data_IF_562387652948
#
_entry.id   IF_562387652948
#
_cell.length_a   1.000
_cell.length_b   1.000
_cell.length_c   1.000
_cell.angle_alpha   90.00
_cell.angle_beta   90.00
_cell.angle_gamma   90.00
#
_symmetry.space_group_name_H-M   'P 1'
#
loop_
_entity.id
_entity.type
_entity.pdbx_description
1 polymer ?
#
# COMPACT_ATOMS: atom_id res chain seq x y z
N UNK A 1 7.40 7.61 -47.45
CA UNK A 1 7.51 8.47 -46.18
C UNK A 1 7.72 8.29 -44.69
N UNK A 2 8.20 8.90 -44.17
CA UNK A 2 8.24 8.19 -42.77
C UNK A 2 7.74 8.87 -41.81
N UNK A 3 7.35 8.15 -40.64
CA UNK A 3 6.51 8.79 -39.35
C UNK A 3 7.13 8.13 -38.27
N UNK A 4 6.78 9.31 -37.25
CA UNK A 4 7.84 8.89 -36.01
C UNK A 4 6.90 8.13 -35.20
N UNK A 5 7.48 6.75 -34.29
CA UNK A 5 5.84 6.27 -33.47
C UNK A 5 6.45 5.66 -32.07
N UNK A 6 5.76 6.05 -31.26
CA UNK A 6 6.03 5.59 -29.80
C UNK A 6 5.12 4.18 -29.71
N UNK A 7 5.59 2.48 -30.22
CA UNK A 7 5.22 1.44 -29.92
C UNK A 7 3.95 1.03 -28.49
N UNK A 8 4.72 1.23 -27.69
CA UNK A 8 3.79 1.33 -26.28
C UNK A 8 3.76 2.45 -25.29
N UNK A 9 3.34 3.38 -26.36
CA UNK A 9 2.53 4.77 -26.06
C UNK A 9 1.10 4.41 -27.00
N UNK A 10 1.46 3.50 -28.28
CA UNK A 10 0.69 3.80 -29.08
C UNK A 10 0.17 4.98 -30.08
N UNK A 11 1.51 6.09 -30.11
CA UNK A 11 1.45 7.25 -30.63
C UNK A 11 2.20 7.20 -32.15
N UNK A 12 1.71 8.04 -32.63
CA UNK A 12 2.34 7.99 -34.20
C UNK A 12 2.54 9.29 -34.68
N UNK A 13 3.40 9.70 -34.55
CA UNK A 13 3.67 11.46 -35.42
C UNK A 13 2.37 11.73 -36.23
N UNK A 14 2.34 13.19 -37.11
CA UNK A 14 1.27 13.30 -38.04
C UNK A 14 1.85 13.95 -38.89
N UNK A 15 1.56 13.58 -40.17
CA UNK A 15 2.42 14.18 -41.49
C UNK A 15 2.76 15.68 -40.77
N UNK A 16 4.00 16.28 -40.83
CA UNK A 16 4.60 17.44 -41.06
C UNK A 16 4.43 17.82 -39.72
N UNK A 17 4.39 16.71 -38.69
CA UNK A 17 4.25 17.74 -37.13
C UNK A 17 6.25 17.60 -37.18
N UNK A 18 6.55 18.44 -36.29
CA UNK A 18 8.15 18.43 -35.89
C UNK A 18 8.39 17.38 -34.73
N UNK A 19 9.62 17.15 -34.80
CA UNK A 19 10.32 15.76 -33.90
C UNK A 19 9.69 16.12 -32.37
N UNK A 20 10.17 17.17 -31.96
CA UNK A 20 9.59 17.73 -30.62
C UNK A 20 8.51 17.97 -30.23
N UNK A 21 7.37 17.93 -30.97
CA UNK A 21 5.63 18.54 -31.03
C UNK A 21 5.64 16.66 -30.78
N UNK A 22 6.25 15.71 -31.34
CA UNK A 22 6.14 14.53 -31.29
C UNK A 22 6.82 14.08 -29.89
N UNK A 23 7.67 14.30 -29.43
CA UNK A 23 7.99 13.81 -28.47
C UNK A 23 7.22 14.71 -27.23
N UNK A 24 7.25 16.09 -27.08
CA UNK A 24 6.06 16.36 -26.10
C UNK A 24 4.93 15.42 -26.14
N UNK A 25 4.43 14.76 -26.89
CA UNK A 25 3.18 14.25 -26.67
C UNK A 25 3.42 13.25 -26.09
N UNK A 26 4.34 12.30 -26.70
CA UNK A 26 4.95 11.06 -26.04
C UNK A 26 5.47 11.37 -24.42
N UNK A 27 6.03 12.41 -23.83
CA UNK A 27 5.90 12.79 -22.62
C UNK A 27 4.49 13.00 -21.89
N UNK A 28 3.86 13.44 -22.04
CA UNK A 28 2.46 13.62 -21.80
C UNK A 28 1.64 12.83 -21.32
N UNK A 29 1.63 11.64 -22.44
CA UNK A 29 0.82 10.30 -22.56
C UNK A 29 1.67 9.63 -21.21
N UNK A 30 3.12 9.94 -21.00
CA UNK A 30 3.88 8.65 -20.43
C UNK A 30 3.73 9.01 -18.89
N UNK A 31 3.40 10.39 -18.91
CA UNK A 31 3.38 11.18 -17.64
C UNK A 31 2.24 10.68 -16.80
N UNK A 32 1.12 10.93 -17.77
CA UNK A 32 -0.33 10.60 -17.35
C UNK A 32 -0.50 8.96 -16.84
N UNK A 33 0.21 7.80 -17.54
CA UNK A 33 0.06 6.63 -17.07
C UNK A 33 0.88 6.70 -15.94
N UNK A 34 2.26 6.92 -15.60
CA UNK A 34 2.95 7.22 -14.84
C UNK A 34 2.31 7.74 -13.17
N UNK A 35 1.49 8.66 -13.16
CA UNK A 35 0.33 9.18 -12.66
C UNK A 35 -0.61 8.12 -12.13
N UNK A 36 -1.13 7.22 -13.32
CA UNK A 36 -2.05 6.79 -13.02
C UNK A 36 -1.32 5.34 -12.50
N UNK A 37 -0.44 4.92 -12.66
CA UNK A 37 0.26 3.67 -11.67
C UNK A 37 0.93 4.15 -10.45
N UNK A 38 1.45 5.24 -10.00
CA UNK A 38 1.63 5.40 -8.57
C UNK A 38 0.42 6.11 -8.19
N UNK A 39 -0.53 6.61 -8.45
CA UNK A 39 -1.89 6.62 -7.72
C UNK A 39 -2.63 4.95 -7.40
N UNK A 40 -2.34 3.73 -8.25
CA UNK A 40 -2.67 2.72 -7.52
C UNK A 40 -1.50 2.05 -6.61
N UNK A 41 -0.13 2.69 -6.92
CA UNK A 41 0.86 2.27 -5.46
C UNK A 41 0.43 2.57 -4.64
N UNK A 42 0.35 4.00 -4.80
CA UNK A 42 -0.34 4.97 -3.07
C UNK A 42 -1.36 4.31 -2.53
N UNK A 43 -2.29 3.68 -3.54
CA UNK A 43 -3.76 2.64 -2.92
C UNK A 43 -3.78 1.80 -1.84
N UNK A 44 -2.34 1.05 -2.40
CA UNK A 44 -2.25 -0.78 -1.93
C UNK A 44 -1.15 0.03 -1.04
N UNK A 45 -0.60 0.69 -0.81
CA UNK A 45 0.89 0.86 0.36
C UNK A 45 -0.41 1.49 1.28
N UNK A 46 -1.03 2.54 1.39
CA UNK A 46 -2.04 3.53 2.54
C UNK A 46 -2.58 2.12 2.79
N UNK A 47 -3.66 1.38 2.09
CA UNK A 47 -4.02 0.19 2.77
C UNK A 47 -2.79 -1.17 3.42
N UNK A 48 -1.73 -1.45 3.02
CA UNK A 48 -0.78 -1.90 4.21
C UNK A 48 -0.24 -0.94 5.12
N UNK A 49 -0.55 -0.01 4.83
CA UNK A 49 0.09 1.15 6.37
C UNK A 49 -0.75 1.03 7.52
N UNK A 50 -2.44 1.26 7.02
CA UNK A 50 -3.68 1.25 8.19
C UNK A 50 -3.95 0.21 8.69
N UNK A 51 -3.27 -1.13 7.90
CA UNK A 51 -3.16 -2.50 8.41
C UNK A 51 -2.20 -2.58 9.81
N UNK A 52 -1.14 -2.16 9.25
CA UNK A 52 0.46 -2.08 10.15
C UNK A 52 -0.38 -1.41 11.39
N UNK A 53 -0.39 -0.04 11.11
CA UNK A 53 -1.17 0.83 12.17
C UNK A 53 -1.93 0.09 13.07
N UNK A 54 -3.17 -0.48 12.70
CA UNK A 54 -4.28 -1.04 13.52
C UNK A 54 -3.44 -2.29 14.31
N UNK A 55 -2.70 -3.11 13.89
CA UNK A 55 -2.02 -4.17 14.86
C UNK A 55 -1.30 -3.47 16.03
N UNK A 56 -0.70 -2.14 15.33
CA UNK A 56 0.16 -1.28 16.38
C UNK A 56 -0.50 -1.28 17.40
N UNK A 57 -1.96 -0.05 16.92
CA UNK A 57 -2.87 0.23 18.17
C UNK A 57 -2.77 -0.72 19.04
N UNK A 58 -3.39 -2.10 18.37
CA UNK A 58 -3.73 -3.28 19.56
C UNK A 58 -2.46 -3.84 20.01
N UNK A 59 -1.46 -3.83 20.05
CA UNK A 59 -0.52 -4.09 20.86
C UNK A 59 -0.27 -2.95 21.38
N UNK A 60 -0.07 -1.47 21.54
CA UNK A 60 0.11 -0.71 22.29
C UNK A 60 -1.06 -1.00 23.36
N UNK A 61 -2.25 -1.28 23.36
CA UNK A 61 -3.43 -1.45 24.07
C UNK A 61 -3.27 -2.39 25.34
N UNK A 62 -2.84 -3.45 24.51
CA UNK A 62 -2.29 -4.69 25.65
C UNK A 62 -1.07 -4.23 26.25
N UNK A 63 0.10 -3.68 25.44
CA UNK A 63 1.18 -3.09 26.58
C UNK A 63 0.50 -2.77 27.87
N UNK A 64 -0.60 -1.44 27.61
CA UNK A 64 -1.24 -0.53 28.68
C UNK A 64 -1.98 -1.93 29.65
N UNK A 65 -2.80 -2.76 29.03
CA UNK A 65 -3.50 -3.21 30.44
C UNK A 65 -3.00 -4.15 31.14
N UNK A 66 -1.48 -4.76 30.07
CA UNK A 66 -0.22 -5.70 30.86
C UNK A 66 0.50 -5.23 32.35
N UNK A 67 0.76 -3.69 31.79
CA UNK A 67 1.67 -2.53 32.98
C UNK A 67 0.74 -2.55 33.67
N UNK A 68 -0.86 -1.67 33.17
CA UNK A 68 -1.61 -1.86 34.45
C UNK A 68 -2.35 -2.80 35.07
N UNK A 69 -1.80 -4.07 35.10
CA UNK A 69 -1.92 -5.53 35.46
C UNK A 69 -0.80 -5.37 36.59
N UNK A 70 0.05 -5.33 35.85
CA UNK A 70 1.36 -5.03 37.21
C UNK A 70 1.50 -4.19 37.99
N UNK A 71 1.47 -2.83 37.48
CA UNK A 71 0.92 -1.90 38.67
C UNK A 71 0.10 -1.87 39.80
N UNK A 72 -1.43 -2.38 39.32
CA UNK A 72 -2.25 -2.83 40.67
C UNK A 72 -1.83 -4.08 40.74
N UNK A 73 -1.03 -4.90 40.90
CA UNK A 73 -0.57 -6.14 41.26
C UNK A 73 0.65 -5.26 42.55
N UNK A 74 0.98 -4.39 42.50
CA UNK A 74 2.38 -4.18 43.21
C UNK A 74 1.69 -2.72 44.55
N UNK A 75 -0.03 -2.79 44.54
CA UNK A 75 -0.58 -2.42 45.24
C UNK A 75 -1.72 -3.12 45.75
N UNK A 76 -2.09 -4.44 45.49
CA UNK A 76 -2.72 -5.74 46.11
C UNK A 76 -2.34 -5.85 47.84
N UNK A 77 -1.67 -5.34 48.35
CA UNK A 77 -1.43 -5.27 49.44
C UNK A 77 -2.29 -4.19 50.63
N UNK A 78 -3.14 -3.44 49.36
CA UNK A 78 -4.33 -2.89 50.20
C UNK A 78 -5.46 -2.54 49.77
N UNK A 79 -6.49 -2.84 50.47
CA UNK A 79 -8.38 -3.00 50.18
C UNK A 79 -8.17 -4.07 50.07
N UNK A 80 -9.04 -5.30 50.82
CA UNK A 80 -9.89 -5.78 51.23
C UNK A 80 -11.07 -4.82 51.24
N UNK A 81 -12.04 -5.08 50.55
CA UNK A 81 -13.95 -4.26 51.14
C UNK A 81 -13.90 -3.32 50.36
N UNK A 82 -14.61 -3.04 49.02
CA UNK A 82 -15.99 -2.88 49.15
C UNK A 82 -16.68 -3.65 47.75
N UNK A 83 -17.72 -4.94 48.26
CA UNK A 83 -18.56 -5.52 46.93
C UNK A 83 -19.31 -4.50 46.84
N UNK A 84 -19.98 -5.02 45.65
CA UNK A 84 -21.37 -4.28 44.89
C UNK A 84 -21.86 -2.98 45.16
N UNK A 85 -22.24 -2.45 43.49
CA UNK A 85 -23.48 -2.14 43.11
C UNK A 85 -23.52 -2.08 41.81
N UNK A 86 -24.21 -3.35 41.19
CA UNK A 86 -24.32 -2.92 40.08
C UNK A 86 -25.33 -4.07 39.47
N UNK A 87 -26.88 -4.38 40.27
CA UNK A 87 -27.52 -4.17 38.94
C UNK A 87 -28.27 -5.15 37.77
N UNK A 88 -28.82 -6.09 38.39
CA UNK A 88 -29.06 -7.25 37.44
C UNK A 88 -30.50 -7.73 38.21
N UNK A 89 -31.55 -7.45 37.39
CA UNK A 89 -32.93 -7.60 37.85
C UNK A 89 -33.36 -8.30 37.13
N UNK A 90 -32.66 -9.86 37.20
CA UNK A 90 -33.33 -11.50 37.06
C UNK A 90 -33.17 -12.20 37.98
N UNK A 91 -34.59 -12.18 39.34
CA UNK A 91 -34.44 -13.38 40.03
C UNK A 91 -34.17 -14.38 39.38
N UNK A 92 -33.98 -15.51 40.24
CA UNK A 92 -34.18 -16.95 40.15
C UNK A 92 -33.21 -17.84 41.53
N UNK A 93 -33.98 -18.10 42.74
CA UNK A 93 -33.44 -18.96 43.72
C UNK A 93 -33.13 -20.74 43.60
N UNK A 94 -31.66 -20.70 43.79
CA UNK A 94 -31.59 -22.27 43.99
C UNK A 94 -30.05 -22.78 44.34
N UNK A 95 -29.39 -22.93 45.19
CA UNK A 95 -29.62 -23.38 46.87
C UNK A 95 -27.99 -23.50 46.90
N UNK A 96 -27.69 -23.83 48.50
CA UNK A 96 -26.55 -24.15 48.94
C UNK A 96 -26.08 -25.41 48.44
N UNK A 97 -25.34 -26.01 48.36
CA UNK A 97 -24.35 -27.06 49.19
C UNK A 97 -22.62 -27.25 47.91
N UNK A 98 -21.91 -26.91 48.72
CA UNK A 98 -20.51 -26.99 47.82
C UNK A 98 -19.21 -26.25 49.02
N UNK A 99 -18.52 -27.03 50.39
CA UNK A 99 -17.72 -26.50 50.95
C UNK A 99 -16.51 -27.91 50.40
N UNK A 100 -15.69 -27.59 49.87
CA UNK A 100 -14.71 -28.70 49.66
C UNK A 100 -13.34 -27.74 48.96
N UNK A 101 -11.89 -27.36 48.79
CA UNK A 101 -11.40 -26.90 48.17
C UNK A 101 -9.88 -25.69 48.49
N UNK A 102 -10.34 -25.10 49.31
CA UNK A 102 -9.18 -24.24 49.84
C UNK A 102 -7.80 -25.60 50.76
N UNK A 103 -7.48 -25.74 49.83
CA UNK A 103 -5.93 -25.70 50.04
C UNK A 103 -4.62 -25.87 48.42
N UNK A 104 -3.88 -25.37 48.78
CA UNK A 104 -3.45 -25.27 47.65
C UNK A 104 -2.41 -23.92 46.51
N UNK A 105 -2.79 -22.69 46.83
CA UNK A 105 -2.20 -21.86 45.83
C UNK A 105 -0.92 -20.88 46.98
N UNK A 106 -0.21 -20.83 47.35
CA UNK A 106 0.93 -21.01 47.83
C UNK A 106 2.35 -20.49 46.80
N UNK A 107 2.20 -21.51 46.17
CA UNK A 107 3.47 -22.18 45.40
C UNK A 107 3.34 -21.16 43.90
N UNK A 108 2.80 -20.38 43.36
CA UNK A 108 2.49 -20.34 42.18
C UNK A 108 2.58 -18.28 41.71
N UNK A 109 2.83 -17.98 43.02
CA UNK A 109 3.03 -16.46 42.78
C UNK A 109 4.57 -15.50 41.52
N UNK A 110 5.51 -16.81 41.93
CA UNK A 110 6.92 -16.25 41.57
C UNK A 110 7.06 -16.68 40.10
N UNK A 111 6.49 -17.43 39.79
CA UNK A 111 6.02 -17.45 38.37
C UNK A 111 5.03 -17.07 37.37
N UNK A 112 3.96 -16.36 38.03
CA UNK A 112 2.69 -15.77 37.37
C UNK A 112 3.34 -14.53 37.29
N UNK A 113 4.14 -13.51 37.85
CA UNK A 113 4.91 -12.08 37.54
C UNK A 113 5.89 -11.97 36.64
N UNK A 114 6.86 -13.62 36.46
CA UNK A 114 7.78 -13.57 35.74
C UNK A 114 7.28 -13.56 34.16
N UNK A 115 5.97 -14.49 33.94
CA UNK A 115 5.62 -14.88 32.73
C UNK A 115 4.65 -13.30 32.73
N UNK A 116 4.16 -12.36 33.40
CA UNK A 116 3.60 -11.17 32.89
C UNK A 116 4.76 -10.42 32.68
N UNK A 117 5.63 -9.85 33.23
CA UNK A 117 6.99 -9.59 32.84
C UNK A 117 7.27 -10.00 30.62
N UNK A 118 7.76 -11.20 30.69
CA UNK A 118 7.80 -11.58 29.14
C UNK A 118 6.63 -11.41 28.80
N UNK A 119 5.17 -11.19 28.97
CA UNK A 119 4.59 -10.49 27.89
C UNK A 119 4.14 -9.22 27.63
N UNK A 120 4.80 -8.16 28.91
CA UNK A 120 4.90 -6.86 28.52
C UNK A 120 6.11 -6.54 27.47
N UNK A 121 7.38 -7.28 27.58
CA UNK A 121 8.47 -7.42 26.83
C UNK A 121 7.77 -8.08 25.05
N UNK A 122 7.31 -8.57 25.15
CA UNK A 122 6.65 -9.19 23.79
C UNK A 122 5.99 -8.11 23.22
N UNK A 123 5.22 -7.57 23.88
CA UNK A 123 4.03 -6.50 23.65
C UNK A 123 4.95 -5.58 22.92
N UNK A 124 5.95 -4.89 23.93
CA UNK A 124 6.65 -3.81 23.15
C UNK A 124 7.38 -3.94 21.81
N UNK A 125 8.13 -5.36 21.80
CA UNK A 125 8.66 -5.40 20.73
C UNK A 125 8.24 -6.32 19.85
N UNK A 126 6.60 -6.28 19.89
CA UNK A 126 5.83 -6.00 18.95
C UNK A 126 5.80 -5.10 18.26
N UNK A 127 6.02 -4.19 19.10
CA UNK A 127 5.29 -2.22 18.27
C UNK A 127 6.54 -1.94 17.79
N UNK A 128 7.86 -2.43 18.23
CA UNK A 128 9.08 -2.59 17.64
C UNK A 128 9.05 -2.38 16.30
N UNK A 129 8.62 -4.01 16.15
CA UNK A 129 8.78 -4.52 14.83
C UNK A 129 7.58 -3.99 13.84
N UNK A 130 6.18 -3.30 14.61
CA UNK A 130 5.57 -2.92 13.23
C UNK A 130 6.08 -1.87 13.41
N UNK A 131 6.51 -1.07 13.89
CA UNK A 131 7.46 0.42 13.26
C UNK A 131 8.18 0.11 12.45
N UNK A 132 9.07 -0.63 12.22
CA UNK A 132 9.82 -0.99 11.25
C UNK A 132 9.87 -1.37 10.10
N UNK A 133 8.34 -2.19 10.09
CA UNK A 133 7.68 -2.73 9.39
C UNK A 133 6.95 -1.32 8.22
N UNK A 134 6.33 -0.17 9.13
CA UNK A 134 5.88 1.05 8.49
C UNK A 134 7.22 1.84 8.12
N UNK A 135 8.04 2.21 8.61
CA UNK A 135 9.64 2.66 7.82
C UNK A 135 9.50 1.67 6.52
N UNK A 136 9.95 0.83 6.41
CA UNK A 136 10.35 -0.42 5.65
C UNK A 136 9.06 0.03 4.26
N UNK A 137 7.69 -0.08 4.30
CA UNK A 137 6.49 0.42 3.30
C UNK A 137 7.06 1.43 2.97
N UNK A 138 7.17 2.76 3.92
CA UNK A 138 7.79 4.16 3.22
C UNK A 138 8.94 3.86 2.32
N UNK A 139 9.68 3.42 2.67
CA UNK A 139 11.06 3.36 1.93
C UNK A 139 10.61 2.66 0.15
N UNK A 140 10.03 1.50 0.66
CA UNK A 140 9.26 1.13 -1.01
C UNK A 140 8.85 1.39 -1.34
N UNK A 141 7.47 2.58 -0.94
CA UNK A 141 6.98 3.18 -1.60
C UNK A 141 7.72 4.67 -3.10
N UNK A 142 8.43 4.99 -1.80
CA UNK A 142 9.74 5.64 -2.55
C UNK A 142 10.61 5.34 -4.27
N UNK A 143 11.08 4.24 -3.69
CA UNK A 143 11.85 3.14 -4.54
C UNK A 143 10.99 2.49 -5.89
N UNK A 144 9.15 2.45 -5.31
CA UNK A 144 8.56 2.13 -6.56
C UNK A 144 8.10 3.19 -7.53
N UNK A 145 8.04 3.95 -6.85
CA UNK A 145 7.46 5.49 -7.38
C UNK A 145 8.96 5.88 -8.58
N UNK A 146 10.26 6.09 -8.12
CA UNK A 146 10.97 5.85 -8.94
C UNK A 146 11.07 5.21 -9.64
N UNK A 147 11.19 3.79 -9.33
CA UNK A 147 11.05 3.24 -10.92
C UNK A 147 10.05 2.98 -11.90
N UNK A 148 8.51 3.50 -11.14
CA UNK A 148 8.10 4.03 -12.38
C UNK A 148 7.99 5.12 -12.93
N UNK A 149 8.51 5.90 -12.67
CA UNK A 149 9.17 7.21 -13.37
C UNK A 149 10.02 6.98 -14.37
N UNK A 150 11.24 6.45 -13.64
CA UNK A 150 12.26 5.52 -14.56
C UNK A 150 11.92 5.16 -15.75
N UNK A 151 11.13 4.21 -15.40
CA UNK A 151 10.55 3.44 -16.61
C UNK A 151 9.26 4.23 -17.48
N UNK A 152 8.74 5.15 -17.50
CA UNK A 152 7.80 6.02 -18.22
C UNK A 152 8.42 7.14 -18.65
N UNK A 153 10.01 6.99 -18.26
CA UNK A 153 10.63 8.06 -19.00
C UNK A 153 11.37 7.28 -20.13
N UNK A 154 11.70 6.38 -19.69
CA UNK A 154 12.29 5.18 -21.09
C UNK A 154 11.13 5.30 -21.94
N UNK A 155 10.09 4.66 -21.88
CA UNK A 155 9.06 4.75 -22.50
C UNK A 155 8.70 6.14 -23.48
N UNK A 156 8.71 6.68 -23.02
CA UNK A 156 8.35 8.14 -23.74
C UNK A 156 9.34 8.68 -24.53
N UNK A 157 11.06 8.33 -24.32
CA UNK A 157 11.81 8.41 -25.51
C UNK A 157 12.20 7.49 -26.28
N UNK A 158 11.34 6.29 -25.89
CA UNK A 158 11.49 5.16 -27.34
C UNK A 158 10.72 5.58 -28.14
N UNK A 159 11.10 6.53 -29.23
CA UNK A 159 10.83 6.99 -30.10
C UNK A 159 11.56 6.49 -31.13
N UNK A 160 10.90 5.19 -32.47
CA UNK A 160 11.09 5.03 -33.73
C UNK A 160 10.59 5.74 -34.98
N UNK A 161 11.27 5.16 -35.96
CA UNK A 161 10.95 6.08 -37.38
C UNK A 161 10.12 4.34 -38.08
N UNK A 162 8.63 4.71 -38.48
CA UNK A 162 8.08 3.47 -39.32
C UNK A 162 7.99 3.85 -40.34
N UNK A 163 8.78 3.38 -41.57
CA UNK A 163 8.56 3.81 -42.99
C UNK A 163 6.98 3.27 -43.50
N UNK A 164 6.76 3.83 -43.72
CA UNK A 164 4.81 3.88 -44.99
C UNK A 164 5.65 3.75 -46.50
N UNK A 165 5.18 2.97 -47.36
CA UNK A 165 5.66 2.72 -48.33
C UNK A 165 4.28 2.95 -49.24
N UNK A 166 4.23 3.76 -50.15
CA UNK A 166 3.23 3.86 -50.77
C UNK A 166 3.21 2.61 -51.84
N UNK A 167 1.74 1.96 -51.82
CA UNK A 167 1.22 1.06 -52.78
C UNK A 167 0.37 1.49 -54.00
N UNK A 168 1.08 0.85 -55.17
CA UNK A 168 0.39 0.79 -56.60
C UNK A 168 -1.22 1.19 -56.12
N UNK A 169 -1.63 0.77 -55.89
CA UNK A 169 -3.11 0.72 -55.03
C UNK A 169 -3.65 2.16 -54.40
N UNK A 170 -2.75 2.89 -53.82
CA UNK A 170 -2.90 3.97 -53.14
C UNK A 170 -3.08 5.44 -54.04
N UNK A 171 -2.13 4.88 -55.30
CA UNK A 171 -2.13 6.04 -55.95
C UNK A 171 -3.03 6.18 -57.08
N UNK A 172 -4.27 7.40 -56.75
CA UNK A 172 -5.32 7.63 -57.42
C UNK A 172 -5.20 8.95 -58.50
N UNK A 173 -4.75 8.34 -60.32
CA UNK A 173 -4.78 9.57 -60.48
C UNK A 173 -6.30 9.95 -60.96
N UNK A 174 -5.90 11.72 -60.12
CA UNK A 174 -7.31 12.39 -60.88
C UNK A 174 -6.92 12.95 -61.79
N UNK A 175 -5.75 13.30 -62.92
CA UNK A 175 -5.69 13.84 -63.84
C UNK A 175 -5.22 13.50 -64.86
N UNK A 176 -5.47 13.12 -66.08
CA UNK A 176 -4.58 12.45 -67.15
C UNK A 176 -4.99 13.82 -68.10
N UNK A 177 -3.91 14.14 -68.80
CA UNK A 177 -3.48 15.24 -70.36
C UNK A 177 -2.60 14.60 -71.49
N UNK A 178 -3.07 15.10 -72.26
CA UNK A 178 -2.43 14.80 -73.61
C UNK A 178 -1.74 15.99 -74.16
N UNK A 179 -0.36 15.71 -74.04
CA UNK A 179 0.58 17.10 -74.28
C UNK A 179 0.61 16.57 -75.59
N UNK A 180 0.73 17.20 -77.03
CA UNK A 180 1.31 17.10 -77.95
C UNK A 180 1.86 18.07 -78.65
N UNK A 181 3.49 17.43 -78.62
CA UNK A 181 4.70 17.96 -79.15
C UNK A 181 5.25 18.05 -80.89
N UNK A 182 4.60 19.17 -81.66
CA UNK A 182 4.86 19.40 -82.89
C UNK A 182 6.38 18.83 -82.77
N UNK A 183 7.45 18.35 -83.67
CA UNK A 183 8.52 18.05 -84.07
C UNK A 183 8.72 18.68 -85.13
N UNK A 184 9.82 19.78 -85.31
CA UNK A 184 10.33 20.54 -86.04
C UNK A 184 11.37 20.14 -87.19
#
# INVERSE_FOLDING_TARGET
>A
MTIAANRDLRLYGRPGEPDDAFAARCRAAAEDRAHAEIAKLKDQIEARIAKVQAQMDAAEDRAEVLEAERSGKRNEEILSTMGSVLGGLFGTRRSRSGALGQLGRAAGRRGRTAAAGERLEAAHNKVNTLSEQLLALEGQLQDEITEIEVRWLRVANDVSTIEVPLERSDVKVTQLVLGWLPIA
#
